data_IF_659475648266
#
_entry.id   IF_659475648266
#
_cell.length_a   1.000
_cell.length_b   1.000
_cell.length_c   1.000
_cell.angle_alpha   90.00
_cell.angle_beta   90.00
_cell.angle_gamma   90.00
#
_symmetry.space_group_name_H-M   'P 1'
#
loop_
_entity.id
_entity.type
_entity.pdbx_description
1 polymer ?
#
# COMPACT_ATOMS: atom_id res chain seq x y z
N UNK A 1 35.03 0.13 3.64
CA UNK A 1 33.96 1.09 3.82
C UNK A 1 32.48 0.53 3.93
N UNK A 2 31.72 0.28 4.37
CA UNK A 2 30.25 -0.29 4.53
C UNK A 2 29.44 0.67 4.04
N UNK A 3 28.39 1.04 3.76
CA UNK A 3 27.75 2.32 3.17
C UNK A 3 26.10 1.79 2.76
N UNK A 4 24.86 2.12 3.96
CA UNK A 4 24.19 1.89 4.02
C UNK A 4 22.87 2.61 3.68
N UNK A 5 22.65 2.62 2.43
CA UNK A 5 21.59 3.24 1.65
C UNK A 5 19.99 3.28 1.93
N UNK A 6 19.61 4.56 2.58
CA UNK A 6 18.29 4.37 3.27
C UNK A 6 17.46 5.45 2.60
N UNK A 7 17.55 5.77 1.16
CA UNK A 7 16.74 6.95 0.72
C UNK A 7 15.02 6.85 1.00
N UNK A 8 14.22 7.92 0.38
CA UNK A 8 12.65 7.97 0.22
C UNK A 8 12.43 7.79 -1.07
N UNK A 9 11.48 8.05 -1.85
CA UNK A 9 10.97 8.09 -2.91
C UNK A 9 10.83 9.37 -3.28
N UNK A 10 11.33 10.17 -5.11
CA UNK A 10 11.41 11.13 -5.39
C UNK A 10 10.30 11.24 -5.95
N UNK A 11 8.95 11.92 -5.19
CA UNK A 11 7.71 11.87 -5.59
C UNK A 11 7.10 12.64 -7.12
N UNK A 12 6.82 11.61 -7.72
CA UNK A 12 6.28 11.83 -9.59
C UNK A 12 7.97 11.64 -10.25
N UNK A 13 8.63 11.31 -9.88
CA UNK A 13 10.25 10.78 -10.38
C UNK A 13 10.81 9.25 -10.03
N UNK A 14 11.19 8.89 -9.09
CA UNK A 14 12.14 7.62 -8.91
C UNK A 14 11.31 7.09 -7.17
N UNK A 15 11.00 5.72 -7.63
CA UNK A 15 10.99 5.21 -6.39
C UNK A 15 12.25 4.92 -5.49
N UNK A 16 11.51 4.54 -3.85
CA UNK A 16 12.61 4.75 -2.86
C UNK A 16 13.95 3.06 -3.73
N UNK A 17 13.38 2.36 -3.76
CA UNK A 17 14.27 1.59 -4.68
C UNK A 17 15.38 1.47 -5.76
N UNK A 18 14.81 2.45 -6.72
CA UNK A 18 15.76 3.14 -7.22
C UNK A 18 16.46 4.69 -7.33
N UNK A 19 16.04 4.95 -6.46
CA UNK A 19 16.91 6.05 -5.83
C UNK A 19 17.88 5.03 -5.30
N UNK A 20 17.92 4.28 -4.20
CA UNK A 20 18.82 3.49 -3.29
C UNK A 20 19.88 2.68 -4.34
N UNK A 21 19.67 2.36 -5.76
CA UNK A 21 20.48 1.88 -6.73
C UNK A 21 21.03 2.68 -7.02
N UNK A 22 20.32 4.08 -7.97
CA UNK A 22 21.48 4.90 -8.48
C UNK A 22 22.58 5.27 -7.53
N UNK A 23 22.19 5.76 -6.04
CA UNK A 23 23.35 6.08 -5.52
C UNK A 23 24.09 5.30 -5.23
N UNK A 24 23.81 3.76 -5.45
CA UNK A 24 25.10 2.63 -4.83
C UNK A 24 25.57 2.74 -6.63
N UNK A 25 24.92 3.08 -7.74
CA UNK A 25 25.94 2.90 -8.35
C UNK A 25 27.05 4.19 -8.51
N UNK A 26 26.63 5.35 -8.03
CA UNK A 26 27.13 6.95 -7.52
C UNK A 26 28.60 5.67 -7.21
N UNK A 27 28.10 5.47 -6.04
CA UNK A 27 29.37 4.71 -4.79
C UNK A 27 30.57 4.16 -5.38
N UNK A 28 30.09 3.12 -6.47
CA UNK A 28 30.65 1.92 -6.90
C UNK A 28 31.70 2.93 -7.88
N UNK A 29 31.19 3.95 -8.80
CA UNK A 29 31.98 4.53 -9.26
C UNK A 29 33.31 5.40 -8.55
N UNK A 30 32.78 6.04 -7.49
CA UNK A 30 34.05 6.30 -6.90
C UNK A 30 34.72 5.98 -5.51
N UNK A 31 34.37 4.76 -5.32
CA UNK A 31 34.71 3.42 -4.52
C UNK A 31 34.50 2.70 -4.93
N UNK A 32 35.36 2.01 -5.61
CA UNK A 32 35.20 0.66 -6.20
C UNK A 32 34.98 -0.60 -5.13
N UNK A 33 35.64 -0.46 -4.13
CA UNK A 33 35.91 -1.80 -3.08
C UNK A 33 34.78 -1.27 -1.86
N UNK A 34 33.72 -0.84 -2.37
CA UNK A 34 32.47 -0.18 -1.27
C UNK A 34 31.43 -1.15 -1.24
N UNK A 35 31.49 -1.58 0.02
CA UNK A 35 29.65 -2.98 0.19
C UNK A 35 29.01 -1.69 0.39
N UNK A 36 27.71 -1.81 -0.81
CA UNK A 36 26.98 -0.85 -0.56
C UNK A 36 25.32 -1.96 0.11
N UNK A 37 24.79 -1.54 0.82
CA UNK A 37 23.56 -1.79 1.44
C UNK A 37 22.17 -1.57 1.34
N UNK A 38 21.09 -1.86 0.16
CA UNK A 38 20.06 -1.32 -0.15
C UNK A 38 18.85 -1.33 1.11
N UNK A 39 18.41 -0.03 1.66
CA UNK A 39 17.40 0.02 2.46
C UNK A 39 16.53 0.88 2.11
N UNK A 40 15.59 0.80 1.14
CA UNK A 40 14.87 1.70 0.67
C UNK A 40 13.87 2.01 2.11
N UNK A 41 13.55 2.97 2.07
CA UNK A 41 12.39 3.57 2.91
C UNK A 41 11.06 4.31 2.48
N UNK A 42 10.36 4.55 3.35
CA UNK A 42 8.88 4.70 2.97
C UNK A 42 8.26 5.20 4.38
N UNK A 43 7.24 6.26 4.34
CA UNK A 43 6.67 7.12 5.51
C UNK A 43 5.10 6.81 5.61
N UNK A 44 4.73 5.46 5.20
CA UNK A 44 3.36 4.71 4.96
C UNK A 44 2.59 5.65 4.27
N UNK A 45 3.37 6.08 3.13
CA UNK A 45 2.48 6.50 1.69
C UNK A 45 2.78 5.63 0.45
N UNK A 46 2.59 5.99 -0.50
CA UNK A 46 2.40 5.67 -2.09
C UNK A 46 3.90 4.57 -2.09
N UNK A 47 3.75 2.94 -2.36
CA UNK A 47 5.46 2.67 -2.63
C UNK A 47 5.95 2.04 -1.33
N UNK A 48 5.03 2.24 -0.17
CA UNK A 48 5.51 1.42 1.47
C UNK A 48 5.53 0.08 1.23
N UNK A 49 4.58 -0.28 0.30
CA UNK A 49 4.30 -1.84 0.49
C UNK A 49 5.30 -2.66 -0.11
N UNK A 50 6.39 -2.02 -1.52
CA UNK A 50 7.00 -2.15 -2.26
C UNK A 50 8.53 -1.91 -1.46
N UNK A 51 8.77 -0.86 -0.83
CA UNK A 51 9.75 -0.76 0.64
C UNK A 51 9.49 -2.35 1.83
N UNK A 52 8.68 -2.61 2.25
CA UNK A 52 8.52 -3.94 3.19
C UNK A 52 8.47 -4.66 2.27
N UNK A 53 8.09 -5.18 1.37
CA UNK A 53 8.49 -6.17 0.59
C UNK A 53 9.85 -6.22 0.35
N UNK A 54 10.61 -5.84 0.20
CA UNK A 54 12.34 -6.08 -0.29
C UNK A 54 12.90 -5.62 1.19
N UNK A 55 12.47 -5.39 1.82
CA UNK A 55 13.06 -5.08 3.61
C UNK A 55 12.56 -6.47 4.05
N UNK A 56 11.81 -7.14 4.18
CA UNK A 56 10.97 -7.98 4.79
C UNK A 56 11.20 -9.82 4.01
N UNK A 57 11.12 -9.49 2.77
CA UNK A 57 11.48 -10.49 1.74
C UNK A 57 9.93 -11.37 2.26
N UNK A 58 8.58 -10.10 2.54
CA UNK A 58 7.51 -10.72 2.49
C UNK A 58 6.75 -11.43 0.80
N UNK A 59 5.86 -11.94 0.51
CA UNK A 59 5.20 -12.28 -0.45
C UNK A 59 4.83 -11.55 -1.03
N UNK A 60 4.57 -10.98 -2.12
CA UNK A 60 3.60 -9.77 -2.86
C UNK A 60 2.50 -10.99 -3.45
N UNK A 61 1.48 -10.65 -3.26
CA UNK A 61 0.57 -11.29 -3.47
C UNK A 61 -0.46 -10.33 -3.98
N UNK A 62 -1.67 -10.75 -5.05
CA UNK A 62 -2.50 -9.79 -5.62
C UNK A 62 -3.80 -10.34 -5.86
N UNK A 63 -4.55 -9.26 -5.10
CA UNK A 63 -6.48 -9.79 -5.67
C UNK A 63 -7.23 -9.35 -6.43
N UNK A 64 -8.41 -9.56 -7.11
CA UNK A 64 -8.98 -8.43 -7.59
C UNK A 64 -10.48 -8.34 -6.49
N UNK A 65 -10.34 -6.42 -6.41
CA UNK A 65 -10.91 -6.02 -5.76
C UNK A 65 -11.87 -4.66 -6.07
N UNK A 66 -12.61 -3.75 -5.11
CA UNK A 66 -13.17 -2.79 -6.00
C UNK A 66 -12.03 -1.92 -5.44
N UNK A 67 -11.89 -0.90 -6.61
CA UNK A 67 -11.27 0.30 -6.14
C UNK A 67 -12.17 1.92 -5.81
N UNK A 68 -11.70 2.84 -5.76
CA UNK A 68 -12.09 3.57 -5.19
C UNK A 68 -13.58 3.91 -5.64
N UNK A 69 -13.93 3.84 -7.09
CA UNK A 69 -15.11 4.09 -7.40
C UNK A 69 -15.90 2.80 -7.61
N UNK A 70 -15.33 1.85 -7.11
CA UNK A 70 -16.12 0.53 -6.74
C UNK A 70 -16.23 -0.44 -8.17
N UNK A 71 -15.06 -0.03 -9.01
CA UNK A 71 -14.74 -0.81 -10.22
C UNK A 71 -13.66 -1.98 -9.67
N UNK A 72 -13.72 -3.13 -10.85
CA UNK A 72 -12.80 -4.02 -10.55
C UNK A 72 -11.32 -3.43 -10.54
N UNK A 73 -10.23 -3.96 -9.83
CA UNK A 73 -9.00 -3.25 -9.55
C UNK A 73 -8.07 -4.76 -9.39
N UNK A 74 -7.03 -4.63 -10.02
CA UNK A 74 -5.89 -5.60 -9.27
C UNK A 74 -5.30 -4.81 -8.03
N UNK A 75 -5.20 -5.11 -6.84
CA UNK A 75 -4.65 -4.43 -6.04
C UNK A 75 -3.49 -5.91 -5.49
N UNK A 76 -2.51 -5.11 -5.23
CA UNK A 76 -1.15 -6.30 -4.19
C UNK A 76 -1.22 -5.69 -2.82
N UNK A 77 -1.00 -7.00 -2.05
CA UNK A 77 -0.85 -6.78 -0.68
C UNK A 77 0.81 -7.91 -0.46
N UNK A 78 1.29 -7.74 0.62
CA UNK A 78 2.29 -8.12 1.40
C UNK A 78 2.08 -9.52 2.53
N UNK A 79 2.34 -10.84 2.19
CA UNK A 79 2.54 -11.82 3.30
C UNK A 79 3.40 -12.08 3.75
N UNK A 80 3.74 -11.62 5.24
CA UNK A 80 4.98 -12.41 5.96
C UNK A 80 4.27 -13.72 6.69
N UNK A 81 4.44 -14.43 6.16
CA UNK A 81 3.76 -16.02 6.82
C UNK A 81 4.66 -15.84 7.97
N UNK A 82 5.87 -16.39 8.24
CA UNK A 82 6.43 -16.58 9.73
C UNK A 82 6.28 -15.83 10.87
N UNK A 83 6.07 -14.28 10.59
CA UNK A 83 4.92 -13.70 11.65
C UNK A 83 3.99 -13.67 11.14
N UNK A 84 2.95 -14.12 10.62
CA UNK A 84 1.70 -14.55 10.33
C UNK A 84 1.18 -12.64 9.74
N UNK A 85 2.06 -11.70 9.29
CA UNK A 85 1.89 -10.21 9.33
C UNK A 85 1.28 -9.91 7.87
N UNK A 86 -0.02 -9.64 7.62
CA UNK A 86 -0.23 -8.64 6.17
C UNK A 86 0.25 -7.10 6.29
N UNK A 87 0.64 -7.04 5.32
CA UNK A 87 1.04 -5.34 4.66
C UNK A 87 0.26 -5.04 3.58
N UNK A 88 -0.88 -4.08 4.06
CA UNK A 88 -1.46 -3.70 3.41
C UNK A 88 -1.94 -1.95 3.03
N UNK A 89 -1.38 -1.59 1.88
CA UNK A 89 -1.26 -0.37 1.61
C UNK A 89 -2.85 -0.07 0.85
N UNK A 90 -3.48 0.80 1.53
CA UNK A 90 -4.46 1.66 1.10
C UNK A 90 -4.84 2.19 -0.77
N UNK A 91 -3.68 2.51 -1.24
CA UNK A 91 -3.25 2.87 -2.33
C UNK A 91 -3.47 1.91 -3.06
N UNK A 92 -2.99 0.74 -2.89
CA UNK A 92 -3.36 -0.70 -3.90
C UNK A 92 -4.97 -1.25 -4.74
N UNK A 93 -5.85 -0.52 -3.42
CA UNK A 93 -6.86 -0.28 -3.57
C UNK A 93 -7.78 1.08 -4.23
N UNK A 94 -7.54 1.51 -3.14
CA UNK A 94 -8.09 3.09 -3.21
C UNK A 94 -7.27 4.31 -3.75
N UNK A 95 -6.46 4.48 -4.31
CA UNK A 95 -5.05 5.27 -4.45
C UNK A 95 -5.66 6.03 -5.17
N UNK A 96 -5.52 7.59 -5.08
CA UNK A 96 -5.57 8.51 -5.68
C UNK A 96 -4.67 8.84 -7.36
N UNK A 97 -3.85 7.84 -7.41
CA UNK A 97 -2.89 7.57 -8.50
C UNK A 97 -3.83 6.91 -9.57
N UNK A 98 -4.80 6.23 -9.44
CA UNK A 98 -6.02 5.09 -10.39
C UNK A 98 -6.91 5.64 -10.64
N UNK A 99 -7.03 7.30 -10.34
CA UNK A 99 -8.39 8.10 -10.28
C UNK A 99 -7.61 9.04 -11.29
N UNK A 100 -7.93 9.32 -13.19
CA UNK A 100 -8.10 10.86 -13.35
C UNK A 100 -8.82 11.96 -12.82
N UNK A 101 -8.27 13.02 -13.36
CA UNK A 101 -8.57 14.16 -12.38
C UNK A 101 -9.99 14.19 -12.52
N UNK A 102 -10.78 14.24 -12.87
CA UNK A 102 -12.66 14.62 -13.53
C UNK A 102 -12.92 13.56 -12.96
N UNK A 103 -12.90 11.96 -12.06
CA UNK A 103 -12.95 11.05 -11.22
C UNK A 103 -12.69 11.39 -9.96
N UNK A 104 -11.57 12.45 -9.39
CA UNK A 104 -11.73 12.72 -8.21
C UNK A 104 -12.77 13.35 -7.44
N UNK A 105 -13.41 12.68 -6.70
CA UNK A 105 -14.42 13.46 -5.48
C UNK A 105 -14.67 12.69 -4.04
N UNK A 106 -14.59 13.66 -3.38
CA UNK A 106 -14.37 13.44 -1.75
C UNK A 106 -15.61 12.86 -1.16
N UNK A 107 -17.07 12.44 -2.16
CA UNK A 107 -18.51 12.16 -2.05
C UNK A 107 -19.00 11.02 -2.41
N UNK A 108 -17.83 10.36 -3.34
CA UNK A 108 -18.37 9.28 -3.93
C UNK A 108 -17.47 7.92 -4.40
N UNK A 109 -16.28 8.39 -3.42
CA UNK A 109 -15.38 7.05 -3.09
C UNK A 109 -15.26 6.21 -1.87
N UNK A 110 -15.13 4.95 -1.92
CA UNK A 110 -15.30 3.89 -0.74
C UNK A 110 -13.67 3.67 -0.60
N UNK A 111 -13.49 2.84 0.47
CA UNK A 111 -12.54 2.13 1.06
C UNK A 111 -12.37 0.60 1.17
N UNK A 112 -14.24 -0.01 0.13
CA UNK A 112 -14.47 -1.08 0.53
C UNK A 112 -13.24 -2.16 -0.05
N UNK A 113 -12.81 -1.98 -1.31
CA UNK A 113 -11.93 -2.89 -1.74
C UNK A 113 -10.63 -3.06 -0.72
N UNK A 114 -10.27 -1.96 0.10
CA UNK A 114 -9.07 -2.22 1.60
C UNK A 114 -9.43 -3.59 2.10
N UNK A 115 -10.72 -3.26 2.53
CA UNK A 115 -11.55 -4.38 3.44
C UNK A 115 -10.91 -5.75 2.70
N UNK A 116 -11.61 -5.54 0.94
CA UNK A 116 -11.34 -7.42 0.58
C UNK A 116 -9.87 -8.07 0.58
N UNK A 117 -9.00 -6.63 0.64
CA UNK A 117 -7.26 -7.44 0.80
C UNK A 117 -7.21 -7.62 2.42
N UNK A 118 -7.78 -7.27 3.36
CA UNK A 118 -8.13 -7.25 5.00
C UNK A 118 -8.47 -8.99 4.88
N UNK A 119 -9.81 -9.41 4.38
CA UNK A 119 -10.61 -10.40 4.32
C UNK A 119 -9.38 -11.32 2.98
N UNK A 120 -9.08 -11.26 2.22
CA UNK A 120 -7.56 -12.14 2.25
C UNK A 120 -6.57 -12.08 2.95
N UNK A 121 -6.06 -11.47 3.69
CA UNK A 121 -5.22 -11.28 5.23
C UNK A 121 -5.70 -12.43 5.99
N UNK A 122 -6.72 -12.22 6.45
CA UNK A 122 -7.52 -13.16 7.20
C UNK A 122 -7.54 -14.41 6.97
N UNK A 123 -8.23 -14.86 5.60
CA UNK A 123 -7.85 -16.09 4.93
C UNK A 123 -6.90 -16.83 4.70
N UNK A 124 -5.72 -15.97 4.76
CA UNK A 124 -4.38 -16.35 5.20
C UNK A 124 -3.92 -16.82 6.51
N UNK A 125 -4.17 -16.50 7.22
CA UNK A 125 -4.17 -16.88 8.75
C UNK A 125 -3.60 -15.62 9.28
N UNK A 126 -3.74 -14.15 9.07
CA UNK A 126 -2.63 -13.13 9.40
C UNK A 126 -3.77 -12.76 10.83
N UNK A 127 -2.35 -12.91 11.56
CA UNK A 127 -2.87 -12.55 13.30
C UNK A 127 -2.62 -10.93 13.40
N UNK A 128 -1.76 -10.24 12.39
CA UNK A 128 -1.14 -8.50 12.23
C UNK A 128 -1.31 -8.50 10.90
N UNK A 129 -1.66 -6.95 11.39
CA UNK A 129 -2.09 -6.22 9.55
C UNK A 129 -1.19 -4.92 10.28
N UNK A 130 -0.33 -4.20 9.06
CA UNK A 130 0.33 -2.91 8.82
C UNK A 130 -0.77 -2.36 7.61
N UNK A 131 -1.45 -1.90 8.12
CA UNK A 131 -1.95 -0.68 7.28
C UNK A 131 -1.41 0.59 7.06
N UNK A 132 -0.98 0.79 5.80
CA UNK A 132 -0.29 1.77 5.24
C UNK A 132 -0.76 2.74 4.39
N UNK A 133 -1.38 4.15 5.00
CA UNK A 133 -2.10 5.43 5.21
C UNK A 133 -1.31 6.33 4.23
N UNK A 134 -1.30 6.56 3.14
CA UNK A 134 -1.90 7.49 2.19
C UNK A 134 -1.60 7.24 0.58
N UNK A 135 -1.67 8.42 0.15
CA UNK A 135 -1.84 8.48 -1.55
C UNK A 135 -3.55 8.01 -1.08
N UNK A 136 -4.35 8.18 -0.64
CA UNK A 136 -6.08 7.69 -0.37
C UNK A 136 -6.63 8.71 -1.60
N UNK A 137 -7.51 8.25 -2.35
CA UNK A 137 -8.69 8.92 -3.08
C UNK A 137 -10.17 9.03 -2.25
N UNK A 138 -9.93 8.83 -1.25
CA UNK A 138 -11.23 8.57 -0.23
C UNK A 138 -11.37 9.47 0.53
N UNK A 139 -12.76 9.45 1.03
CA UNK A 139 -13.17 10.63 2.31
C UNK A 139 -14.07 10.14 3.33
N UNK A 140 -14.51 8.24 2.76
CA UNK A 140 -15.31 7.85 3.72
C UNK A 140 -15.01 7.35 5.09
N UNK A 141 -13.96 7.74 5.70
CA UNK A 141 -13.60 7.87 6.86
C UNK A 141 -13.19 6.34 7.20
N UNK A 142 -12.96 5.18 5.80
CA UNK A 142 -12.87 3.82 6.72
C UNK A 142 -14.19 3.09 6.35
N UNK A 143 -15.40 3.84 5.97
CA UNK A 143 -17.00 3.21 6.27
C UNK A 143 -17.05 1.92 5.24
N UNK A 144 -16.28 1.93 4.05
CA UNK A 144 -16.28 1.13 2.68
C UNK A 144 -15.25 -0.53 3.60
N UNK A 145 -14.58 0.30 4.22
CA UNK A 145 -13.41 -1.17 4.33
C UNK A 145 -14.50 -1.87 5.56
N UNK A 146 -14.97 -0.98 6.56
CA UNK A 146 -15.55 -1.50 7.45
C UNK A 146 -16.87 -2.40 7.17
N UNK A 147 -17.37 -2.19 6.21
CA UNK A 147 -18.94 -2.63 5.87
C UNK A 147 -18.17 -4.02 5.01
N UNK A 148 -16.92 -4.03 4.02
CA UNK A 148 -16.65 -5.16 3.73
C UNK A 148 -15.99 -6.55 4.46
N UNK A 149 -15.78 -5.81 5.84
CA UNK A 149 -15.70 -6.46 6.71
C UNK A 149 -16.90 -7.04 7.66
N UNK A 150 -18.12 -6.20 7.47
CA UNK A 150 -19.07 -6.94 7.65
C UNK A 150 -19.69 -6.06 8.75
N UNK A 151 -19.22 -4.86 8.77
CA UNK A 151 -19.95 -3.93 9.39
C UNK A 151 -21.52 -3.76 9.07
N UNK A 152 -22.10 -3.30 9.72
CA UNK A 152 -23.67 -2.78 9.28
C UNK A 152 -24.05 -0.99 9.33
N UNK A 153 -23.74 -0.26 8.78
CA UNK A 153 -23.72 1.15 8.63
C UNK A 153 -25.03 1.65 8.29
N UNK A 154 -25.96 2.17 9.20
CA UNK A 154 -27.39 2.57 9.40
C UNK A 154 -27.71 4.20 9.32
N UNK A 155 -28.61 4.49 8.16
CA UNK A 155 -28.92 6.02 8.68
C UNK A 155 -30.02 5.97 9.86
N UNK A 156 -30.55 6.65 10.13
CA UNK A 156 -31.79 6.98 11.80
C UNK A 156 -32.65 5.80 11.17
N UNK A 157 -33.49 5.57 9.75
CA UNK A 157 -34.29 5.50 9.48
C UNK A 157 -34.40 3.78 9.45
N UNK A 158 -33.03 3.37 9.75
CA UNK A 158 -32.15 1.70 9.75
C UNK A 158 -32.14 1.05 8.24
N UNK A 159 -31.98 2.22 7.04
CA UNK A 159 -31.69 1.77 6.10
C UNK A 159 -29.58 2.12 5.86
N UNK A 160 -29.62 1.25 5.22
CA UNK A 160 -27.92 1.24 4.98
C UNK A 160 -27.21 2.43 4.44
N UNK A 161 -26.39 3.13 4.87
CA UNK A 161 -25.95 4.42 3.99
C UNK A 161 -25.23 3.65 2.40
N UNK A 162 -25.29 4.53 1.74
CA UNK A 162 -25.04 4.41 0.66
C UNK A 162 -23.48 4.30 0.43
#
# INVERSE_FOLDING_TARGET
>A
MKVLLCPDSFKDALGAEEAAKAMAQGIQRAAPNAITQLCPLADGGEGSLDALIAATHAERRTLTVQDALGRPRQAAWGWLSEQRTAFIELAEASGLQHLTHAERSALHTTTFGVGELFLAALKAGATHALLLLGGSATNDAGAGMLQALGATLLDAQGQPLP
#
